data_IF_483714479683
#
_entry.id   IF_483714479683
#
_cell.length_a   1.000
_cell.length_b   1.000
_cell.length_c   1.000
_cell.angle_alpha   90.00
_cell.angle_beta   90.00
_cell.angle_gamma   90.00
#
_symmetry.space_group_name_H-M   'P 1'
#
loop_
_entity.id
_entity.type
_entity.pdbx_description
1 polymer ?
#
# COMPACT_ATOMS: atom_id res chain seq x y z
N UNK A 1 20.75 -10.77 21.93
CA UNK A 1 19.45 -10.23 22.03
C UNK A 1 18.27 -9.86 21.35
N UNK A 2 17.69 -9.39 22.17
CA UNK A 2 16.24 -9.56 22.52
C UNK A 2 15.25 -9.12 20.64
N UNK A 3 14.55 -10.32 20.05
CA UNK A 3 13.95 -9.47 19.39
C UNK A 3 12.93 -9.29 19.27
N UNK A 4 12.23 -7.84 19.08
CA UNK A 4 10.48 -7.85 19.61
C UNK A 4 9.91 -8.37 18.59
N UNK A 5 8.72 -8.80 19.40
CA UNK A 5 7.40 -10.04 18.88
C UNK A 5 5.87 -9.09 19.11
N UNK A 6 5.62 -9.14 17.75
CA UNK A 6 3.59 -8.43 18.24
C UNK A 6 2.66 -9.21 17.88
N UNK A 7 1.48 -9.64 18.24
CA UNK A 7 0.52 -9.90 17.66
C UNK A 7 -0.26 -8.75 17.31
N UNK A 8 -0.30 -7.79 17.61
CA UNK A 8 -0.74 -6.52 17.00
C UNK A 8 -0.83 -5.82 16.01
N UNK A 9 0.59 -6.26 15.67
CA UNK A 9 1.49 -5.53 14.39
C UNK A 9 2.54 -4.19 14.90
N UNK A 10 3.18 -3.85 14.24
CA UNK A 10 4.42 -2.60 14.91
C UNK A 10 4.26 -1.97 13.88
N UNK A 11 4.47 -0.54 14.18
CA UNK A 11 4.73 0.73 13.18
C UNK A 11 6.58 0.65 13.58
N UNK A 12 6.54 1.07 12.29
CA UNK A 12 8.28 0.93 11.98
C UNK A 12 8.29 2.49 11.48
N UNK A 13 9.02 3.44 12.52
CA UNK A 13 9.47 4.76 12.20
C UNK A 13 10.88 4.62 11.33
N UNK A 14 10.91 5.55 10.11
CA UNK A 14 12.09 5.97 9.42
C UNK A 14 12.08 7.34 9.60
N UNK A 15 13.42 8.21 9.18
CA UNK A 15 13.43 9.60 8.95
C UNK A 15 12.48 10.09 8.27
N UNK A 16 11.86 9.38 7.37
CA UNK A 16 11.01 10.07 5.70
C UNK A 16 9.10 9.48 6.36
N UNK A 17 9.15 8.47 6.73
CA UNK A 17 8.13 8.05 6.75
C UNK A 17 7.49 6.73 8.07
N UNK A 18 6.47 6.46 8.61
CA UNK A 18 5.99 5.33 9.96
C UNK A 18 5.52 4.47 8.66
N UNK A 19 6.06 3.33 9.19
CA UNK A 19 5.20 2.15 7.88
C UNK A 19 4.76 1.03 9.16
N UNK A 20 3.66 0.16 8.61
CA UNK A 20 3.35 -1.09 9.11
C UNK A 20 3.29 -1.92 7.84
N UNK A 21 3.24 -3.72 8.22
CA UNK A 21 3.48 -4.73 7.69
C UNK A 21 2.16 -5.66 7.65
N UNK A 22 1.36 -6.09 6.46
CA UNK A 22 0.55 -6.68 6.49
C UNK A 22 1.30 -8.18 5.70
N UNK A 23 0.23 -9.17 6.17
CA UNK A 23 0.81 -10.83 5.38
C UNK A 23 -0.10 -11.16 4.74
N UNK A 24 -0.74 -11.27 3.36
CA UNK A 24 -1.42 -11.78 2.56
C UNK A 24 -2.52 -11.70 2.96
N UNK A 25 -3.38 -12.83 3.30
CA UNK A 25 -5.01 -12.91 3.61
C UNK A 25 -5.53 -11.73 4.86
N UNK A 26 -4.46 -11.03 5.10
CA UNK A 26 -4.39 -10.20 6.33
C UNK A 26 -5.83 -8.96 5.63
N UNK A 27 -5.18 -8.80 4.74
CA UNK A 27 -6.02 -7.30 3.68
C UNK A 27 -7.36 -7.96 3.59
N UNK A 28 -7.98 -9.03 3.17
CA UNK A 28 -9.18 -9.59 3.16
C UNK A 28 -10.27 -10.13 4.31
N UNK A 29 -9.69 -9.52 5.35
CA UNK A 29 -10.39 -9.94 6.73
C UNK A 29 -11.41 -8.53 6.40
N UNK A 30 -12.70 -8.88 7.35
CA UNK A 30 -13.45 -7.64 7.80
C UNK A 30 -12.53 -6.14 7.84
N UNK A 31 -11.90 -6.71 8.95
CA UNK A 31 -11.40 -5.12 9.71
C UNK A 31 -9.64 -5.98 9.64
N UNK A 32 -8.93 -5.62 8.12
CA UNK A 32 -7.87 -5.47 7.93
C UNK A 32 -6.89 -4.98 9.09
N UNK A 33 -5.67 -5.08 9.24
CA UNK A 33 -4.77 -5.36 10.71
C UNK A 33 -3.96 -3.85 10.15
N UNK A 34 -4.40 -2.87 8.91
CA UNK A 34 -3.62 -1.73 8.10
C UNK A 34 -4.53 -0.59 8.64
N UNK A 35 -6.17 -1.21 9.31
CA UNK A 35 -7.32 -0.33 9.85
C UNK A 35 -6.71 0.12 11.15
N UNK A 36 -5.95 -0.91 11.61
CA UNK A 36 -5.29 -0.24 12.96
C UNK A 36 -4.17 0.44 12.85
N UNK A 37 -2.92 -0.38 12.08
CA UNK A 37 -1.59 -0.13 11.80
C UNK A 37 -1.94 1.56 11.28
N UNK A 38 -2.75 2.35 9.89
CA UNK A 38 -2.73 3.26 9.79
C UNK A 38 -3.50 4.43 11.04
N UNK A 39 -4.04 3.74 11.85
CA UNK A 39 -4.35 5.30 12.55
C UNK A 39 -3.29 4.79 13.73
N UNK A 40 -2.72 4.12 14.01
CA UNK A 40 -1.54 4.37 15.27
C UNK A 40 -1.05 5.14 14.31
N UNK A 41 -0.53 5.90 13.21
CA UNK A 41 0.43 6.48 12.25
C UNK A 41 1.28 5.51 11.21
N UNK A 42 1.20 4.45 10.53
CA UNK A 42 1.54 4.14 9.51
C UNK A 42 1.16 4.98 8.33
N UNK A 43 2.03 5.51 7.44
CA UNK A 43 2.03 6.24 6.33
C UNK A 43 1.41 5.57 4.93
N UNK A 44 2.45 4.30 5.24
CA UNK A 44 2.67 3.27 4.31
C UNK A 44 2.49 1.72 4.81
N UNK A 45 1.59 1.26 3.86
CA UNK A 45 1.04 -0.26 4.61
C UNK A 45 2.26 -0.92 3.39
N UNK A 46 2.89 -1.79 4.06
CA UNK A 46 3.45 -2.92 3.31
C UNK A 46 2.96 -4.60 3.19
N UNK A 47 1.79 -5.18 2.36
CA UNK A 47 1.59 -6.14 2.00
C UNK A 47 2.76 -6.96 1.34
N UNK A 48 3.27 -8.39 1.60
CA UNK A 48 4.28 -9.11 1.31
C UNK A 48 2.70 -10.43 0.86
N UNK A 49 3.38 -11.14 -0.10
CA UNK A 49 1.83 -12.29 -0.42
C UNK A 49 2.54 -13.26 -1.08
N UNK A 50 1.87 -14.52 -0.82
CA UNK A 50 2.62 -15.33 -1.86
C UNK A 50 0.89 -16.23 -2.31
N UNK A 51 0.11 -15.02 -2.98
CA UNK A 51 -1.06 -14.95 -3.23
C UNK A 51 -1.04 -15.68 -5.18
N UNK A 52 -1.55 -16.98 -4.81
CA UNK A 52 -2.21 -17.93 -6.52
C UNK A 52 -2.94 -16.77 -7.39
N UNK A 53 -3.01 -17.45 -8.47
CA UNK A 53 -3.53 -16.22 -9.37
C UNK A 53 -5.14 -17.52 -10.11
N UNK A 54 -5.99 -17.03 -9.86
CA UNK A 54 -7.98 -17.47 -10.00
C UNK A 54 -8.14 -16.60 -11.53
N UNK A 55 -9.25 -17.11 -11.94
CA UNK A 55 -9.96 -15.80 -12.97
C UNK A 55 -10.60 -15.52 -12.30
N UNK A 56 -10.64 -13.62 -12.53
CA UNK A 56 -11.03 -12.65 -12.07
C UNK A 56 -9.96 -12.26 -10.63
N UNK A 57 -9.04 -12.90 -10.01
CA UNK A 57 -8.68 -12.40 -8.83
C UNK A 57 -7.90 -11.17 -8.61
N UNK A 58 -7.10 -10.74 -10.05
CA UNK A 58 -6.10 -9.68 -9.85
C UNK A 58 -7.23 -8.49 -9.66
N UNK A 59 -8.06 -8.52 -10.55
CA UNK A 59 -9.23 -7.25 -10.34
C UNK A 59 -9.88 -6.68 -8.92
N UNK A 60 -10.17 -7.78 -8.50
CA UNK A 60 -10.66 -8.11 -7.13
C UNK A 60 -9.59 -7.66 -5.93
N UNK A 61 -8.51 -8.43 -6.46
CA UNK A 61 -7.51 -7.81 -5.42
C UNK A 61 -7.12 -6.70 -5.43
N UNK A 62 -6.85 -5.89 -6.97
CA UNK A 62 -6.56 -4.34 -7.06
C UNK A 62 -7.74 -3.62 -6.62
N UNK A 63 -8.36 -3.40 -6.73
CA UNK A 63 -9.82 -3.24 -6.03
C UNK A 63 -9.87 -2.77 -4.39
N UNK A 64 -9.48 -4.33 -3.84
CA UNK A 64 -8.94 -4.35 -2.03
C UNK A 64 -7.74 -3.68 -2.12
N UNK A 65 -6.87 -3.29 -2.65
CA UNK A 65 -5.63 -2.77 -2.60
C UNK A 65 -5.62 -1.28 -2.23
N UNK A 66 -6.76 -0.90 -3.38
CA UNK A 66 -7.02 0.59 -3.61
C UNK A 66 -8.23 1.43 -2.20
N UNK A 67 -9.17 0.28 -2.11
CA UNK A 67 -9.95 0.32 -1.52
C UNK A 67 -9.56 1.10 -0.04
N UNK A 68 -8.46 0.17 0.31
CA UNK A 68 -7.75 0.14 1.76
C UNK A 68 -7.14 1.09 1.63
N UNK A 69 -6.11 1.23 0.40
CA UNK A 69 -5.65 2.64 0.71
C UNK A 69 -6.16 3.72 1.42
N UNK A 70 -7.27 3.77 0.78
CA UNK A 70 -8.53 5.15 0.41
C UNK A 70 -8.27 5.32 1.84
N UNK A 71 -9.16 3.66 2.57
CA UNK A 71 -10.18 3.71 4.13
C UNK A 71 -9.07 4.19 4.76
N UNK A 72 -7.73 4.16 4.90
CA UNK A 72 -6.66 4.39 5.33
C UNK A 72 -5.85 5.81 5.47
N UNK A 73 -6.68 6.40 4.70
CA UNK A 73 -5.68 7.79 4.07
C UNK A 73 -4.20 7.25 4.06
N UNK A 74 -3.45 5.87 3.28
CA UNK A 74 -2.59 5.47 3.31
C UNK A 74 -1.93 5.20 1.65
N UNK A 75 -0.55 5.02 1.91
CA UNK A 75 -0.47 4.08 0.65
C UNK A 75 -0.12 2.75 0.66
N UNK A 76 -0.11 2.28 0.08
CA UNK A 76 -0.20 0.23 0.09
C UNK A 76 0.39 0.43 -0.85
N UNK A 77 1.46 -0.60 -0.14
CA UNK A 77 2.20 -1.54 -1.84
C UNK A 77 2.18 -2.93 -1.36
N UNK A 78 2.20 -3.20 -2.51
CA UNK A 78 1.60 -4.92 -2.23
C UNK A 78 2.22 -5.66 -3.20
N UNK A 79 3.38 -6.73 -2.97
CA UNK A 79 4.29 -7.68 -3.86
C UNK A 79 3.78 -9.09 -3.55
N UNK A 80 3.34 -9.95 -4.47
CA UNK A 80 2.99 -11.34 -4.53
C UNK A 80 4.01 -12.07 -5.10
N UNK A 81 4.25 -13.32 -4.81
CA UNK A 81 5.33 -14.07 -5.32
C UNK A 81 4.80 -15.05 -6.63
N UNK A 82 5.94 -14.67 -7.56
CA UNK A 82 5.25 -15.04 -9.13
C UNK A 82 6.33 -16.10 -9.78
N UNK A 83 6.84 -16.00 -10.66
CA UNK A 83 7.50 -17.30 -11.29
C UNK A 83 8.46 -17.56 -10.49
N UNK A 84 8.93 -19.07 -10.27
CA UNK A 84 9.71 -19.74 -9.57
C UNK A 84 8.63 -20.55 -8.29
N UNK A 85 7.43 -20.34 -7.90
CA UNK A 85 7.08 -20.76 -6.73
C UNK A 85 6.69 -22.41 -7.38
N UNK A 86 6.54 -23.20 -6.42
CA UNK A 86 6.06 -24.70 -6.86
C UNK A 86 4.60 -24.38 -7.50
N UNK A 87 4.18 -24.81 -8.95
CA UNK A 87 3.74 -24.87 -9.26
C UNK A 87 2.72 -26.70 -9.96
N UNK A 88 2.55 -27.19 -8.83
CA UNK A 88 1.80 -28.64 -8.56
C UNK A 88 0.58 -28.28 -9.05
N UNK A 89 -0.01 -27.34 -7.95
CA UNK A 89 -1.23 -27.22 -7.79
C UNK A 89 -1.89 -25.93 -8.45
N UNK A 90 -0.92 -24.75 -8.36
CA UNK A 90 -1.12 -23.35 -8.06
C UNK A 90 -0.54 -22.97 -9.10
N UNK A 91 -0.93 -21.59 -9.46
CA UNK A 91 0.05 -20.52 -10.24
C UNK A 91 0.10 -19.64 -9.82
N UNK A 92 1.04 -18.21 -9.54
CA UNK A 92 1.76 -17.52 -8.70
C UNK A 92 2.02 -16.20 -10.22
N UNK A 93 1.01 -15.35 -10.39
CA UNK A 93 1.60 -13.93 -11.47
C UNK A 93 2.48 -13.19 -11.01
N UNK A 94 3.09 -12.88 -9.60
CA UNK A 94 4.28 -11.92 -9.40
C UNK A 94 2.81 -10.61 -9.03
N UNK A 95 1.85 -10.75 -9.13
CA UNK A 95 1.25 -9.21 -9.03
C UNK A 95 1.99 -8.31 -7.98
N UNK A 96 1.96 -6.82 -8.23
CA UNK A 96 2.70 -6.19 -7.77
C UNK A 96 1.85 -4.87 -7.88
N UNK A 97 1.54 -3.97 -6.90
CA UNK A 97 0.58 -2.72 -7.07
C UNK A 97 1.04 -1.59 -6.02
N UNK A 98 1.15 -0.22 -6.52
CA UNK A 98 1.59 0.85 -5.65
C UNK A 98 0.23 1.75 -5.59
N UNK A 99 -0.36 1.51 -4.42
CA UNK A 99 -1.73 2.71 -4.20
C UNK A 99 -1.40 3.33 -3.38
N UNK A 100 -1.92 4.00 -2.98
CA UNK A 100 -2.06 5.86 -2.21
C UNK A 100 -2.85 6.61 -2.05
N UNK A 101 -4.02 6.71 -1.26
CA UNK A 101 -4.94 7.19 -0.88
C UNK A 101 -6.23 6.81 -2.16
N UNK A 102 -6.43 5.36 -2.58
CA UNK A 102 -7.69 5.17 -3.35
C UNK A 102 -6.86 5.42 -5.15
N UNK A 103 -6.03 5.85 -5.05
CA UNK A 103 -4.97 6.18 -6.73
C UNK A 103 -4.04 5.36 -6.49
N UNK A 104 -4.56 4.53 -8.19
CA UNK A 104 -2.90 3.59 -8.64
C UNK A 104 -1.83 4.76 -8.97
N UNK A 105 -0.97 4.33 -8.23
CA UNK A 105 0.41 5.10 -8.78
C UNK A 105 1.06 3.80 -9.68
N UNK A 106 1.60 2.36 -9.33
CA UNK A 106 1.85 1.67 -10.35
C UNK A 106 1.25 0.27 -10.28
N UNK A 107 1.45 -0.24 -11.66
CA UNK A 107 0.95 -1.79 -11.76
C UNK A 107 2.36 -2.62 -12.29
N UNK A 108 2.43 -3.75 -11.88
CA UNK A 108 3.48 -4.84 -12.40
C UNK A 108 3.20 -5.52 -13.27
N UNK A 109 4.03 -6.05 -14.29
CA UNK A 109 3.65 -7.13 -15.17
C UNK A 109 3.52 -8.27 -14.57
N UNK A 110 2.24 -8.78 -14.86
CA UNK A 110 1.50 -10.01 -14.20
C UNK A 110 2.47 -11.09 -15.38
N UNK A 111 2.42 -12.28 -14.34
CA UNK A 111 3.13 -13.29 -15.23
C UNK A 111 4.27 -13.40 -15.61
N UNK A 112 5.08 -12.55 -15.69
CA UNK A 112 6.84 -12.53 -15.90
C UNK A 112 7.76 -13.61 -15.43
N UNK A 113 8.30 -14.02 -16.52
CA UNK A 113 9.56 -15.11 -16.03
C UNK A 113 10.42 -14.44 -15.58
N UNK A 114 10.70 -13.63 -15.64
CA UNK A 114 12.18 -12.31 -15.27
C UNK A 114 11.46 -11.83 -13.69
N UNK A 115 12.41 -11.40 -13.40
CA UNK A 115 12.44 -10.41 -11.80
C UNK A 115 11.83 -9.44 -11.79
N UNK A 116 10.44 -8.76 -11.72
CA UNK A 116 10.01 -7.75 -11.86
C UNK A 116 10.12 -6.72 -10.67
N UNK A 117 10.34 -5.10 -10.82
CA UNK A 117 10.48 -4.40 -9.94
C UNK A 117 9.58 -2.74 -10.52
N UNK A 118 8.64 -2.50 -9.53
CA UNK A 118 7.67 -1.46 -9.73
C UNK A 118 7.90 -0.56 -8.77
N UNK A 119 8.33 0.91 -9.46
CA UNK A 119 8.75 1.88 -8.63
C UNK A 119 7.91 2.92 -8.28
N UNK A 120 7.67 3.56 -7.86
CA UNK A 120 6.74 5.16 -7.52
C UNK A 120 7.14 6.28 -6.50
N UNK A 121 6.76 7.16 -6.76
CA UNK A 121 6.77 8.09 -5.58
C UNK A 121 5.54 8.56 -4.52
N UNK A 122 5.61 7.79 -3.17
CA UNK A 122 4.78 8.66 -2.84
C UNK A 122 4.81 9.56 -1.65
N UNK A 123 3.54 10.83 -2.07
CA UNK A 123 3.41 12.35 -1.58
C UNK A 123 3.27 11.68 0.69
N UNK A 124 4.22 11.35 1.43
CA UNK A 124 2.97 11.14 2.99
C UNK A 124 3.01 12.42 3.28
N UNK A 125 3.35 13.50 2.82
CA UNK A 125 2.89 14.97 2.86
C UNK A 125 1.79 15.14 2.80
N UNK A 126 1.41 14.81 2.06
CA UNK A 126 0.11 15.13 1.10
C UNK A 126 -1.36 14.21 2.07
N UNK A 127 -0.62 13.02 2.35
CA UNK A 127 -0.99 11.84 3.51
C UNK A 127 -1.94 12.57 4.76
N UNK A 128 -0.44 13.00 5.08
CA UNK A 128 -0.79 13.53 6.92
C UNK A 128 -1.19 14.67 6.73
N UNK A 129 -1.67 15.57 5.44
CA UNK A 129 -2.24 16.72 5.57
C UNK A 129 -4.08 16.43 5.08
N UNK A 130 -4.32 15.02 4.46
CA UNK A 130 -5.58 14.82 4.36
C UNK A 130 -6.37 14.36 5.65
N UNK A 131 -5.51 13.03 6.12
CA UNK A 131 -5.64 12.69 7.77
C UNK A 131 -6.14 14.06 8.40
N UNK A 132 -5.40 15.00 8.54
CA UNK A 132 -5.37 16.00 9.18
C UNK A 132 -6.92 16.57 8.86
N UNK A 133 -7.10 17.23 8.03
CA UNK A 133 -8.49 17.00 7.38
C UNK A 133 -9.63 16.48 7.24
N UNK A 134 -9.69 15.23 7.99
CA UNK A 134 -10.64 14.26 7.78
C UNK A 134 -10.81 14.09 9.06
N UNK A 135 -12.44 14.60 9.52
CA UNK A 135 -12.22 14.73 10.89
C UNK A 135 -12.63 13.30 10.95
N UNK A 136 -13.13 12.16 10.39
CA UNK A 136 -13.47 11.00 10.43
C UNK A 136 -12.03 10.18 10.84
N UNK A 137 -10.82 10.58 10.17
CA UNK A 137 -9.91 10.07 10.78
C UNK A 137 -9.51 9.80 12.37
N UNK A 138 -10.11 9.13 13.43
CA UNK A 138 -9.44 9.14 14.71
C UNK A 138 -8.73 8.58 15.11
N UNK A 139 -7.64 8.95 15.68
CA UNK A 139 -6.35 8.28 16.07
C UNK A 139 -6.44 7.68 17.48
N UNK A 140 -6.09 6.59 18.01
CA UNK A 140 -6.35 5.76 18.94
C UNK A 140 -6.41 6.30 20.26
N UNK A 141 -7.32 6.39 21.27
CA UNK A 141 -6.79 6.46 22.58
C UNK A 141 -5.84 5.90 23.40
N UNK A 142 -5.72 4.74 23.57
CA UNK A 142 -5.34 4.08 24.13
C UNK A 142 -4.41 2.58 23.81
N UNK A 143 -3.88 2.66 22.72
CA UNK A 143 -3.46 1.28 22.61
C UNK A 143 -1.69 1.30 22.68
N UNK A 144 -0.95 0.54 23.14
CA UNK A 144 0.28 0.39 23.30
C UNK A 144 0.44 -0.46 21.61
N UNK A 145 1.47 1.09 21.08
CA UNK A 145 2.10 0.77 19.63
C UNK A 145 3.55 0.20 19.82
N UNK A 146 3.39 -1.27 19.64
CA UNK A 146 5.03 -1.69 19.15
C UNK A 146 5.44 -1.02 17.97
N UNK A 147 6.59 0.15 18.49
CA UNK A 147 7.19 0.99 17.56
C UNK A 147 8.95 0.71 17.49
N UNK A 148 9.50 0.34 16.28
CA UNK A 148 10.85 0.27 16.14
C UNK A 148 11.23 1.01 15.27
N UNK A 149 12.24 1.73 15.84
CA UNK A 149 13.37 2.65 14.89
C UNK A 149 13.82 2.34 13.94
N UNK A 150 13.91 2.32 12.82
CA UNK A 150 14.94 1.87 12.07
C UNK A 150 15.84 2.95 10.98
N UNK A 151 16.66 3.08 11.19
CA UNK A 151 17.72 3.66 10.44
C UNK A 151 17.63 3.33 8.61
N UNK A 152 17.54 4.68 8.42
CA UNK A 152 17.31 4.36 6.71
C UNK A 152 18.07 5.97 5.96
N UNK A 153 19.16 5.42 5.34
CA UNK A 153 19.40 7.10 5.03
C UNK A 153 18.69 7.21 3.25
N UNK A 154 18.71 8.70 3.25
CA UNK A 154 18.32 9.15 2.41
C UNK A 154 18.80 8.66 0.97
N UNK A 155 17.86 8.39 -0.11
CA UNK A 155 18.39 8.26 -1.41
C UNK A 155 18.21 9.26 -2.57
N UNK A 156 18.93 9.25 -3.22
CA UNK A 156 18.31 10.12 -4.42
C UNK A 156 18.20 9.65 -5.74
N UNK A 157 17.43 9.82 -6.39
CA UNK A 157 17.04 8.72 -7.93
C UNK A 157 17.27 9.38 -8.70
N UNK A 158 17.77 10.96 -9.27
CA UNK A 158 17.98 11.68 -9.93
C UNK A 158 16.74 11.51 -10.75
N UNK A 159 15.17 11.18 -10.40
CA UNK A 159 14.12 11.18 -11.58
C UNK A 159 12.95 10.96 -10.55
N UNK A 160 11.60 11.87 -10.78
CA UNK A 160 10.33 11.46 -10.32
C UNK A 160 10.09 10.30 -11.08
N UNK A 161 9.36 9.18 -10.40
CA UNK A 161 8.94 7.92 -11.16
C UNK A 161 7.33 8.54 -10.66
N UNK A 162 7.16 8.94 -10.00
CA UNK A 162 5.37 9.36 -9.81
C UNK A 162 5.30 10.27 -11.31
N UNK A 163 3.40 10.44 -11.66
CA UNK A 163 3.33 11.35 -12.55
C UNK A 163 2.27 11.97 -12.05
N UNK A 164 2.41 12.97 -12.71
CA UNK A 164 1.82 14.39 -12.17
C UNK A 164 0.84 15.05 -12.97
N UNK A 165 -0.60 14.97 -12.83
CA UNK A 165 -1.54 15.33 -13.34
C UNK A 165 -1.55 17.17 -13.72
N UNK A 166 -1.28 17.53 -14.80
CA UNK A 166 -0.33 18.99 -15.15
C UNK A 166 -2.13 19.81 -15.08
N UNK A 167 -3.26 19.63 -15.00
CA UNK A 167 -4.17 19.84 -14.84
C UNK A 167 -5.45 19.32 -13.67
N UNK A 168 -4.80 19.19 -12.17
CA UNK A 168 -5.66 18.25 -11.61
C UNK A 168 -6.66 18.89 -11.17
N UNK A 169 -7.44 20.21 -11.69
CA UNK A 169 -9.26 20.54 -11.58
C UNK A 169 -9.27 20.47 -13.04
N UNK A 170 -9.48 20.08 -14.06
CA UNK A 170 -9.77 19.73 -15.26
C UNK A 170 -10.10 18.09 -15.37
N UNK A 171 -11.05 17.75 -15.32
CA UNK A 171 -11.75 15.90 -15.75
C UNK A 171 -10.93 15.90 -16.94
N UNK A 172 -10.64 14.47 -17.39
CA UNK A 172 -10.20 14.06 -18.43
C UNK A 172 -11.67 13.99 -18.95
N UNK A 173 -11.47 14.05 -21.05
CA UNK A 173 -12.57 13.61 -21.25
C UNK A 173 -13.21 12.31 -21.18
N UNK A 174 -12.85 11.60 -20.71
CA UNK A 174 -13.27 9.90 -20.26
C UNK A 174 -14.05 9.87 -18.95
N UNK A 175 -13.45 10.91 -18.27
CA UNK A 175 -14.09 11.22 -17.32
C UNK A 175 -15.04 12.10 -16.54
N UNK A 176 -15.34 12.81 -17.76
CA UNK A 176 -16.37 14.55 -17.29
C UNK A 176 -17.86 14.18 -16.77
N UNK A 177 -18.35 13.16 -17.31
CA UNK A 177 -19.43 12.47 -16.58
C UNK A 177 -19.35 12.03 -14.97
N UNK A 178 -18.24 11.82 -14.52
CA UNK A 178 -17.71 11.36 -13.33
C UNK A 178 -17.78 12.65 -11.84
N UNK A 179 -16.89 13.30 -12.66
CA UNK A 179 -16.79 14.96 -12.16
C UNK A 179 -18.18 15.67 -12.09
N UNK A 180 -18.88 15.82 -12.38
CA UNK A 180 -20.01 16.66 -12.78
C UNK A 180 -21.57 16.48 -11.94
N UNK A 181 -20.98 15.88 -10.83
CA UNK A 181 -22.03 15.90 -9.76
C UNK A 181 -21.88 16.34 -8.64
#
# INVERSE_FOLDING_TARGET
ESIPVSSDGMIFHTPFASFGIEICEDLWMPVPPSSKLAMQGADIIFNLSASNELVGKNAYRKSLVLQQSGRCNAAYVYASAGCGESSTDLVFSGAATIAENATLLAEGKRFSLDNEMIISDIDVVALRGDRLKNSNFIPPQEESVSEIECALEAVSTGKWYRKFNPYPFIPSPEKEDEYLS
#
